data_IF_251112266366
#
_entry.id   IF_251112266366
#
_cell.length_a   1.000
_cell.length_b   1.000
_cell.length_c   1.000
_cell.angle_alpha   90.00
_cell.angle_beta   90.00
_cell.angle_gamma   90.00
#
_symmetry.space_group_name_H-M   'P 1'
#
loop_
_entity.id
_entity.type
_entity.pdbx_description
1 polymer ?
#
# COMPACT_ATOMS: atom_id res chain seq x y z
N UNK A 1 -23.85 -48.39 52.28
CA UNK A 1 -22.66 -47.63 51.30
C UNK A 1 -22.62 -46.64 50.09
N UNK A 2 -21.81 -45.37 50.83
CA UNK A 2 -21.71 -44.50 50.42
C UNK A 2 -20.80 -44.10 49.45
N UNK A 3 -21.08 -43.51 48.38
CA UNK A 3 -20.28 -43.47 47.26
C UNK A 3 -20.06 -41.56 47.38
N UNK A 4 -19.03 -41.21 47.27
CA UNK A 4 -18.73 -39.86 47.31
C UNK A 4 -17.96 -39.75 46.11
N UNK A 5 -18.51 -38.89 45.08
CA UNK A 5 -18.24 -38.71 43.66
C UNK A 5 -17.81 -36.98 43.87
N UNK A 6 -16.26 -37.32 44.22
CA UNK A 6 -15.41 -36.04 44.17
C UNK A 6 -15.20 -35.64 42.66
N UNK A 7 -15.93 -34.67 42.71
CA UNK A 7 -16.57 -33.35 41.28
C UNK A 7 -14.82 -32.55 41.38
N UNK A 8 -14.37 -32.77 40.55
CA UNK A 8 -12.88 -32.42 40.38
C UNK A 8 -13.41 -30.72 39.62
N UNK A 9 -12.69 -30.03 39.95
CA UNK A 9 -13.17 -28.48 39.81
C UNK A 9 -12.93 -28.42 38.03
N UNK A 10 -14.02 -27.95 37.74
CA UNK A 10 -13.38 -27.30 35.86
C UNK A 10 -12.62 -26.38 35.26
N UNK A 11 -12.19 -26.83 34.54
CA UNK A 11 -10.88 -25.74 34.24
C UNK A 11 -11.26 -24.45 33.71
N UNK A 12 -11.14 -23.32 34.44
CA UNK A 12 -11.81 -21.74 34.68
C UNK A 12 -10.92 -21.20 32.85
N UNK A 13 -11.99 -21.15 31.95
CA UNK A 13 -11.91 -20.69 30.70
C UNK A 13 -11.66 -19.73 30.96
N UNK A 14 -12.04 -18.88 31.79
CA UNK A 14 -12.23 -16.78 32.02
C UNK A 14 -10.93 -16.22 32.05
N UNK A 15 -9.42 -16.89 32.03
CA UNK A 15 -7.97 -16.57 32.27
C UNK A 15 -7.85 -16.14 30.56
N UNK A 16 -7.59 -15.07 29.96
CA UNK A 16 -6.82 -14.86 29.17
C UNK A 16 -5.32 -15.62 28.71
N UNK A 17 -5.23 -16.42 27.99
CA UNK A 17 -3.50 -17.08 27.94
C UNK A 17 -2.71 -16.14 28.14
N UNK A 18 -1.91 -16.49 29.15
CA UNK A 18 -0.61 -15.84 29.77
C UNK A 18 0.37 -16.03 28.32
N UNK A 19 0.11 -14.88 27.73
CA UNK A 19 1.94 -14.39 27.04
C UNK A 19 2.89 -15.76 26.27
N UNK A 20 1.94 -15.65 25.14
CA UNK A 20 2.35 -16.29 24.06
C UNK A 20 3.61 -15.28 23.46
N UNK A 21 5.11 -15.52 23.58
CA UNK A 21 5.77 -14.88 22.84
C UNK A 21 5.82 -14.77 21.45
N UNK A 22 5.65 -13.35 20.93
CA UNK A 22 5.75 -13.04 19.96
C UNK A 22 6.62 -14.06 18.51
N UNK A 23 7.38 -14.85 18.77
CA UNK A 23 7.84 -15.95 17.96
C UNK A 23 6.92 -16.83 17.83
N UNK A 24 6.62 -17.28 19.22
CA UNK A 24 5.32 -18.28 19.14
C UNK A 24 4.60 -18.04 18.42
N UNK A 25 3.80 -16.84 18.09
CA UNK A 25 2.60 -16.53 17.29
C UNK A 25 3.08 -16.63 16.02
N UNK A 26 4.47 -15.85 15.36
CA UNK A 26 5.28 -15.95 14.32
C UNK A 26 4.98 -17.56 14.02
N UNK A 27 5.90 -18.29 14.49
CA UNK A 27 6.00 -19.82 14.45
C UNK A 27 4.49 -20.32 14.10
N UNK A 28 3.22 -20.59 14.70
CA UNK A 28 1.84 -20.54 14.05
C UNK A 28 1.91 -19.91 12.99
N UNK A 29 1.71 -18.74 12.85
CA UNK A 29 1.11 -17.92 11.71
C UNK A 29 1.77 -18.31 10.99
N UNK A 30 3.33 -18.72 10.22
CA UNK A 30 4.18 -19.76 9.70
C UNK A 30 3.22 -20.80 9.28
N UNK A 31 3.29 -21.15 10.05
CA UNK A 31 2.93 -23.25 10.11
C UNK A 31 1.50 -23.21 9.33
N UNK A 32 0.52 -22.36 10.08
CA UNK A 32 -0.74 -22.22 9.08
C UNK A 32 -1.16 -21.90 7.65
N UNK A 33 0.20 -20.77 7.31
CA UNK A 33 0.21 -20.48 6.10
C UNK A 33 0.82 -21.60 4.91
N UNK A 34 2.28 -22.54 5.29
CA UNK A 34 2.05 -23.33 4.48
C UNK A 34 1.16 -24.41 4.59
N UNK A 35 0.99 -24.49 5.91
CA UNK A 35 -0.69 -26.14 5.57
C UNK A 35 -1.60 -25.25 4.22
N UNK A 36 -1.93 -23.96 4.68
CA UNK A 36 -2.62 -23.28 3.62
C UNK A 36 -2.39 -24.02 2.27
N UNK A 37 -1.32 -23.30 1.92
CA UNK A 37 -0.73 -23.32 -0.06
C UNK A 37 -0.72 -24.52 0.66
N UNK A 38 -0.10 -25.85 0.80
CA UNK A 38 -0.36 -27.31 0.25
C UNK A 38 -1.22 -27.70 0.30
N UNK A 39 -2.23 -27.30 1.07
CA UNK A 39 -3.71 -27.42 0.53
C UNK A 39 -4.35 -27.46 -0.58
N UNK A 40 -4.39 -26.13 -0.52
CA UNK A 40 -4.65 -25.15 -1.78
C UNK A 40 -4.09 -25.74 -3.21
N UNK A 41 -2.71 -26.22 -3.28
CA UNK A 41 -2.07 -26.98 -4.12
C UNK A 41 -2.79 -28.25 -4.15
N UNK A 42 -3.20 -28.98 -3.53
CA UNK A 42 -3.79 -30.39 -3.64
C UNK A 42 -4.66 -30.49 -4.29
N UNK A 43 -5.75 -29.85 -3.93
CA UNK A 43 -7.23 -29.25 -4.35
C UNK A 43 -7.06 -28.41 -5.53
N UNK A 44 -6.03 -27.79 -5.70
CA UNK A 44 -6.70 -27.42 -7.16
C UNK A 44 -6.66 -27.66 -7.56
N UNK A 45 -7.15 -27.05 -8.91
CA UNK A 45 -7.37 -27.69 -10.80
C UNK A 45 -6.61 -27.95 -11.52
N UNK A 46 -6.36 -28.37 -12.37
CA UNK A 46 -4.69 -28.17 -13.36
C UNK A 46 -4.64 -27.29 -13.79
N UNK A 47 -5.73 -26.36 -14.26
CA UNK A 47 -5.34 -24.89 -14.49
C UNK A 47 -5.15 -24.05 -13.42
N UNK A 48 -5.50 -24.51 -12.75
CA UNK A 48 -4.59 -23.34 -11.21
C UNK A 48 -3.23 -23.36 -10.91
N UNK A 49 -3.15 -24.98 -11.40
CA UNK A 49 -1.48 -25.34 -10.95
C UNK A 49 -0.79 -24.85 -12.07
N UNK A 50 -1.63 -24.84 -13.25
CA UNK A 50 -0.62 -24.30 -14.58
C UNK A 50 -0.40 -22.87 -14.81
N UNK A 51 -1.10 -21.98 -14.20
CA UNK A 51 -1.49 -20.28 -13.64
C UNK A 51 0.11 -20.21 -12.23
N UNK A 52 -0.25 -21.00 -11.44
CA UNK A 52 0.97 -21.10 -10.39
C UNK A 52 2.01 -21.13 -10.79
N UNK A 53 2.37 -22.42 -11.55
CA UNK A 53 4.24 -22.71 -11.83
C UNK A 53 3.79 -21.60 -13.22
N UNK A 54 3.44 -21.37 -13.93
CA UNK A 54 3.53 -20.23 -15.01
C UNK A 54 3.93 -18.85 -14.59
N UNK A 55 3.43 -18.14 -13.44
CA UNK A 55 3.98 -17.57 -12.74
C UNK A 55 4.87 -17.29 -11.82
N UNK A 56 5.34 -18.75 -10.89
CA UNK A 56 6.07 -18.78 -10.39
C UNK A 56 7.52 -18.80 -11.66
N UNK A 57 7.50 -18.95 -12.31
CA UNK A 57 8.76 -19.27 -13.65
C UNK A 57 8.73 -17.81 -14.37
N UNK A 58 7.76 -17.23 -14.10
CA UNK A 58 7.67 -15.74 -14.88
C UNK A 58 9.00 -15.10 -13.60
N UNK A 59 8.38 -15.34 -12.48
CA UNK A 59 9.23 -14.69 -10.67
C UNK A 59 10.51 -15.16 -10.81
N UNK A 60 10.70 -16.08 -11.10
CA UNK A 60 11.78 -16.80 -11.19
C UNK A 60 13.14 -16.69 -12.27
N UNK A 61 12.27 -15.80 -13.62
CA UNK A 61 12.80 -15.57 -14.79
C UNK A 61 13.12 -14.20 -14.46
N UNK A 62 12.26 -13.13 -14.41
CA UNK A 62 12.85 -11.98 -13.95
C UNK A 62 13.72 -11.68 -12.81
N UNK A 63 13.67 -12.68 -11.58
CA UNK A 63 14.85 -12.40 -10.88
C UNK A 63 16.36 -12.54 -11.21
N UNK A 64 16.35 -13.56 -11.66
CA UNK A 64 17.69 -14.00 -13.17
C UNK A 64 17.77 -13.01 -13.61
N UNK A 65 17.15 -12.52 -14.53
CA UNK A 65 17.52 -11.30 -15.19
C UNK A 65 17.72 -10.31 -14.65
N UNK A 66 17.14 -9.80 -13.07
CA UNK A 66 17.70 -8.67 -12.13
C UNK A 66 19.35 -9.28 -11.93
N UNK A 67 19.31 -10.21 -11.21
CA UNK A 67 20.23 -10.44 -10.85
C UNK A 67 21.65 -10.51 -11.81
N UNK A 68 21.23 -10.74 -13.21
CA UNK A 68 22.38 -10.73 -14.29
C UNK A 68 22.66 -9.02 -14.43
N UNK A 69 21.58 -8.06 -14.10
CA UNK A 69 22.00 -7.06 -14.14
C UNK A 69 22.68 -6.39 -13.31
N UNK A 70 22.56 -6.97 -11.96
CA UNK A 70 22.92 -6.13 -10.55
C UNK A 70 24.73 -6.66 -10.82
N UNK A 71 24.95 -8.00 -11.46
CA UNK A 71 26.11 -8.56 -11.59
C UNK A 71 27.17 -7.83 -12.42
N UNK A 72 26.60 -7.70 -13.51
CA UNK A 72 27.04 -6.75 -15.01
C UNK A 72 27.10 -5.35 -14.58
N UNK A 73 27.45 -4.75 -12.93
CA UNK A 73 27.05 -3.46 -12.52
C UNK A 73 26.46 -2.20 -13.39
N UNK A 74 25.22 -2.65 -13.86
CA UNK A 74 23.87 -1.83 -14.98
C UNK A 74 22.51 -1.68 -14.22
N UNK A 75 22.31 -1.22 -12.67
CA UNK A 75 22.82 -0.02 -12.09
C UNK A 75 23.93 -0.41 -10.61
N UNK A 76 24.23 -2.09 -10.53
CA UNK A 76 24.68 -2.47 -9.64
C UNK A 76 24.20 -2.79 -8.37
N UNK A 77 24.89 -3.03 -7.18
CA UNK A 77 23.64 -3.45 -6.38
C UNK A 77 23.34 -2.44 -5.36
N UNK A 78 23.84 -1.35 -5.36
CA UNK A 78 23.54 -0.23 -4.58
C UNK A 78 22.78 0.48 -5.09
N UNK A 79 22.66 1.02 -6.39
CA UNK A 79 21.77 1.30 -7.21
C UNK A 79 20.64 0.67 -7.58
N UNK A 80 20.31 -0.37 -8.03
CA UNK A 80 19.58 -1.97 -8.06
C UNK A 80 18.40 -1.22 -6.32
N UNK A 81 19.27 -1.70 -5.28
CA UNK A 81 18.61 -1.57 -3.99
C UNK A 81 18.43 -0.21 -3.47
N UNK A 82 18.84 1.13 -4.09
CA UNK A 82 18.46 2.24 -3.91
C UNK A 82 16.76 2.08 -5.01
N UNK A 83 16.55 1.88 -6.10
CA UNK A 83 15.30 1.69 -6.43
C UNK A 83 14.67 0.90 -6.29
N UNK A 84 15.00 -0.45 -6.11
CA UNK A 84 14.15 -1.09 -5.27
C UNK A 84 13.12 -0.78 -3.71
N UNK A 85 14.20 -0.58 -2.79
CA UNK A 85 13.92 0.02 -1.48
C UNK A 85 13.23 1.76 -1.57
N UNK A 86 13.83 2.28 -1.91
CA UNK A 86 13.68 3.66 -2.37
C UNK A 86 12.21 4.09 -2.37
N UNK A 87 11.80 3.41 -3.22
CA UNK A 87 10.62 4.21 -4.00
C UNK A 87 9.30 3.52 -2.38
N UNK A 88 9.38 2.11 -2.60
CA UNK A 88 8.19 1.75 -1.26
C UNK A 88 8.74 2.39 -0.14
N UNK A 89 10.19 2.82 0.33
CA UNK A 89 10.16 3.23 1.86
C UNK A 89 9.61 4.57 2.09
N UNK A 90 9.60 5.41 0.57
CA UNK A 90 9.34 6.60 0.68
C UNK A 90 7.30 6.50 0.59
N UNK A 91 6.73 5.85 -0.09
CA UNK A 91 5.69 5.59 0.04
C UNK A 91 5.30 5.27 1.32
N UNK A 92 5.33 4.23 2.53
CA UNK A 92 5.27 3.52 3.46
C UNK A 92 5.59 4.66 4.51
N UNK A 93 6.79 5.05 4.55
CA UNK A 93 7.36 6.37 6.01
C UNK A 93 7.37 7.43 5.41
N UNK A 94 6.98 7.81 3.99
CA UNK A 94 6.42 9.27 4.03
C UNK A 94 4.65 9.56 3.40
N UNK A 95 4.18 9.26 2.55
CA UNK A 95 3.24 9.27 2.05
C UNK A 95 2.41 8.23 3.18
N UNK A 96 2.47 7.31 3.37
CA UNK A 96 1.22 6.93 4.02
C UNK A 96 1.12 7.31 5.56
N UNK A 97 2.16 8.12 6.26
CA UNK A 97 2.16 8.91 7.40
C UNK A 97 1.26 10.40 7.26
N UNK A 98 1.35 10.58 5.85
CA UNK A 98 0.98 12.20 5.86
C UNK A 98 -0.43 11.85 5.45
N UNK A 99 -0.73 10.94 4.75
CA UNK A 99 -2.39 10.80 4.33
C UNK A 99 -2.89 10.39 5.72
N UNK A 100 -2.35 9.69 6.72
CA UNK A 100 -2.89 8.80 7.89
C UNK A 100 -3.47 10.60 8.35
N UNK A 101 -2.15 11.00 9.02
CA UNK A 101 -2.33 12.59 10.30
C UNK A 101 -3.20 13.30 9.18
N UNK A 102 -3.10 13.60 8.24
CA UNK A 102 -4.09 14.60 7.04
C UNK A 102 -5.47 14.19 7.04
N UNK A 103 -5.49 12.65 6.86
CA UNK A 103 -7.28 12.26 7.20
C UNK A 103 -7.84 12.34 8.61
N UNK A 104 -6.82 11.95 9.89
CA UNK A 104 -7.39 12.41 11.23
C UNK A 104 -6.91 13.36 11.20
N UNK A 105 -6.61 14.74 11.17
CA UNK A 105 -7.06 16.01 10.79
C UNK A 105 -7.74 16.51 10.07
N UNK A 106 -8.28 16.04 9.17
CA UNK A 106 -9.27 16.79 8.12
C UNK A 106 -10.49 16.06 8.70
N UNK A 107 -10.78 14.56 9.63
CA UNK A 107 -12.00 14.00 10.28
C UNK A 107 -12.55 14.34 11.55
N UNK A 108 -11.70 15.85 11.67
CA UNK A 108 -11.67 16.64 13.47
C UNK A 108 -12.22 17.72 12.93
N UNK A 109 -12.37 18.37 11.67
CA UNK A 109 -12.16 19.59 11.77
C UNK A 109 -13.58 19.54 10.46
N UNK A 110 -13.89 18.44 9.60
CA UNK A 110 -14.68 18.43 8.32
C UNK A 110 -15.80 18.07 8.34
N UNK A 111 -17.04 19.22 8.75
CA UNK A 111 -18.34 18.28 8.59
C UNK A 111 -18.36 17.08 7.58
N UNK A 112 -19.50 15.89 8.34
CA UNK A 112 -19.29 14.21 7.47
C UNK A 112 -19.41 15.11 6.01
N UNK A 113 -20.49 15.79 5.96
CA UNK A 113 -20.94 16.17 4.44
C UNK A 113 -19.34 16.54 2.96
N UNK A 114 -18.88 16.73 3.82
CA UNK A 114 -17.32 16.92 3.18
C UNK A 114 -16.58 15.82 3.03
N UNK A 115 -16.08 15.30 4.21
CA UNK A 115 -14.90 14.88 4.41
C UNK A 115 -14.88 13.58 3.41
N UNK A 116 -15.59 12.86 2.78
CA UNK A 116 -15.37 11.70 1.61
C UNK A 116 -14.92 12.41 0.34
N UNK A 117 -14.90 13.76 0.49
CA UNK A 117 -14.62 14.61 -1.19
C UNK A 117 -13.45 14.93 -0.89
N UNK A 118 -13.37 15.45 0.61
CA UNK A 118 -11.80 15.73 0.85
C UNK A 118 -10.50 15.00 0.71
N UNK A 119 -11.09 13.38 1.63
CA UNK A 119 -10.31 12.37 1.48
C UNK A 119 -9.92 11.99 -0.02
N UNK A 120 -10.67 11.78 -0.76
CA UNK A 120 -10.36 11.12 -2.24
C UNK A 120 -9.34 12.60 -3.01
N UNK A 121 -10.36 13.60 -3.24
CA UNK A 121 -9.05 14.84 -3.58
C UNK A 121 -7.67 14.93 -3.63
N UNK A 122 -7.48 14.92 -1.58
CA UNK A 122 -6.33 14.83 -0.87
C UNK A 122 -5.50 13.00 -1.47
N UNK A 123 -6.03 12.06 -1.70
CA UNK A 123 -5.67 11.10 -1.97
C UNK A 123 -4.73 11.01 -3.21
N UNK A 124 -5.77 11.65 -4.35
CA UNK A 124 -5.71 11.33 -5.88
C UNK A 124 -4.36 12.68 -5.83
N UNK A 125 -4.35 13.62 -5.22
CA UNK A 125 -3.48 15.57 -5.80
C UNK A 125 -2.00 14.25 -4.75
N UNK A 126 -1.74 13.54 -3.44
CA UNK A 126 -0.83 12.79 -3.61
C UNK A 126 0.06 12.02 -4.54
N UNK A 127 -0.40 11.13 -5.05
CA UNK A 127 0.02 10.19 -6.49
C UNK A 127 -0.07 11.35 -7.40
N UNK A 128 -0.85 11.97 -7.81
CA UNK A 128 -0.12 12.88 -8.60
C UNK A 128 0.90 13.87 -8.55
N UNK A 129 0.76 14.22 -7.29
CA UNK A 129 2.83 14.59 -6.25
C UNK A 129 3.93 13.85 -7.02
N UNK A 130 3.49 12.49 -6.31
CA UNK A 130 4.68 11.53 -7.14
C UNK A 130 4.86 11.32 -8.37
N UNK A 131 3.92 10.90 -8.83
CA UNK A 131 4.28 10.72 -10.12
C UNK A 131 4.62 12.21 -11.38
N UNK A 132 4.30 13.10 -10.38
CA UNK A 132 4.61 14.49 -11.31
C UNK A 132 5.93 14.99 -10.58
N UNK A 133 7.07 14.48 -10.00
CA UNK A 133 8.33 15.03 -9.15
C UNK A 133 8.94 14.90 -9.85
N UNK A 134 9.62 14.08 -10.60
CA UNK A 134 10.62 14.00 -11.73
C UNK A 134 10.36 15.24 -12.79
N UNK A 135 9.10 15.37 -13.08
CA UNK A 135 8.68 16.10 -13.55
C UNK A 135 9.02 17.93 -13.49
N UNK A 136 8.61 17.57 -11.82
CA UNK A 136 8.53 19.16 -11.95
C UNK A 136 9.82 19.77 -11.20
N UNK A 137 11.22 18.25 -10.73
CA UNK A 137 12.26 18.64 -10.71
C UNK A 137 13.12 19.11 -12.21
N UNK A 138 12.70 18.72 -13.14
CA UNK A 138 13.12 18.45 -14.45
C UNK A 138 14.48 17.67 -14.14
N UNK A 139 14.06 16.35 -13.90
CA UNK A 139 14.70 14.93 -13.73
C UNK A 139 14.84 14.77 -15.26
N UNK A 140 16.33 14.68 -15.63
CA UNK A 140 16.62 14.03 -16.75
C UNK A 140 16.78 15.24 -17.75
N UNK A 141 16.52 16.40 -17.63
CA UNK A 141 16.43 17.75 -18.53
C UNK A 141 18.26 17.82 -19.00
N UNK A 142 18.23 18.24 -20.33
CA UNK A 142 19.74 18.20 -20.91
C UNK A 142 19.91 19.73 -21.88
N UNK A 143 20.78 20.69 -21.58
CA UNK A 143 20.86 21.97 -22.14
C UNK A 143 20.89 21.69 -23.74
N UNK A 144 21.55 20.46 -23.91
CA UNK A 144 21.54 20.22 -25.75
C UNK A 144 20.34 19.66 -26.20
N UNK A 145 19.41 19.30 -25.57
CA UNK A 145 18.49 18.46 -26.12
C UNK A 145 17.14 18.81 -25.66
N UNK A 146 16.50 19.50 -26.47
CA UNK A 146 14.89 20.27 -26.86
C UNK A 146 14.03 19.45 -26.28
N UNK A 147 13.36 19.27 -24.82
CA UNK A 147 12.73 18.17 -25.09
C UNK A 147 11.22 18.25 -23.90
N UNK A 148 10.28 17.88 -23.84
CA UNK A 148 8.80 17.92 -23.54
C UNK A 148 9.46 18.41 -22.00
N UNK A 149 10.25 18.70 -21.33
CA UNK A 149 10.70 18.86 -19.84
C UNK A 149 11.14 20.13 -19.60
N UNK A 150 10.82 20.92 -21.30
CA UNK A 150 11.39 22.71 -21.40
C UNK A 150 9.84 22.81 -21.22
N UNK A 151 8.49 22.52 -21.04
CA UNK A 151 7.39 22.82 -21.13
C UNK A 151 7.02 23.60 -19.39
N UNK A 152 6.13 24.08 -18.98
CA UNK A 152 5.99 24.89 -17.62
C UNK A 152 4.98 24.01 -17.18
N UNK A 153 5.83 22.70 -16.64
CA UNK A 153 5.31 22.03 -16.04
C UNK A 153 4.41 22.42 -14.02
N UNK A 154 5.05 23.59 -13.87
CA UNK A 154 4.58 24.06 -12.51
C UNK A 154 2.97 24.62 -12.86
N UNK A 155 2.55 25.25 -14.20
CA UNK A 155 1.61 25.54 -14.24
C UNK A 155 0.76 24.89 -14.49
N UNK A 156 0.97 23.90 -15.61
CA UNK A 156 0.42 22.62 -16.02
C UNK A 156 -0.42 21.95 -14.89
N UNK A 157 0.69 21.65 -14.10
CA UNK A 157 0.05 20.74 -12.37
C UNK A 157 -0.36 21.57 -11.64
N UNK A 158 -0.03 22.61 -11.69
CA UNK A 158 -1.38 23.95 -10.65
C UNK A 158 -2.57 23.51 -11.44
N UNK A 159 -3.04 23.71 -12.32
CA UNK A 159 -4.40 23.56 -13.27
C UNK A 159 -4.77 22.05 -12.80
N UNK A 160 -4.03 21.22 -12.43
CA UNK A 160 -4.37 19.78 -12.35
C UNK A 160 -5.01 19.43 -11.20
N UNK A 161 -3.88 20.03 -10.04
CA UNK A 161 -4.14 19.81 -8.88
C UNK A 161 -5.35 20.48 -8.33
N UNK A 162 -5.68 21.91 -9.08
CA UNK A 162 -7.05 22.73 -9.32
C UNK A 162 -8.39 22.12 -9.39
N UNK A 163 -8.08 21.56 -10.55
CA UNK A 163 -9.11 21.04 -11.18
C UNK A 163 -9.48 19.91 -10.36
N UNK A 164 -8.82 18.96 -9.39
CA UNK A 164 -9.17 17.92 -8.62
C UNK A 164 -10.12 18.03 -7.64
N UNK A 165 -9.67 19.39 -6.92
CA UNK A 165 -10.36 19.88 -6.30
C UNK A 165 -11.78 20.80 -6.47
N UNK A 166 -11.52 21.14 -7.78
CA UNK A 166 -13.01 21.69 -8.18
C UNK A 166 -14.16 20.02 -8.66
N UNK A 167 -13.53 19.66 -8.95
CA UNK A 167 -14.81 18.36 -9.35
C UNK A 167 -14.96 17.43 -7.84
N UNK A 168 -14.12 17.02 -6.87
CA UNK A 168 -14.46 16.73 -5.65
C UNK A 168 -15.71 17.69 -4.89
N UNK A 169 -14.96 19.27 -4.96
CA UNK A 169 -15.67 19.90 -4.01
C UNK A 169 -16.97 20.51 -4.51
N UNK A 170 -17.46 20.58 -6.02
CA UNK A 170 -19.09 21.28 -6.39
C UNK A 170 -19.61 20.93 -6.39
N UNK A 171 -19.40 19.13 -5.68
CA UNK A 171 -21.63 18.42 -5.31
C UNK A 171 -21.44 18.45 -3.92
N UNK A 172 -20.80 18.28 -2.88
CA UNK A 172 -21.10 18.93 -1.91
C UNK A 172 -21.78 20.19 -1.76
N UNK A 173 -21.06 21.20 -2.35
CA UNK A 173 -20.91 22.22 -2.13
C UNK A 173 -22.58 22.75 -3.35
N UNK A 174 -23.04 22.01 -4.12
CA UNK A 174 -24.30 21.89 -4.88
C UNK A 174 -25.51 21.52 -3.47
N UNK A 175 -25.05 20.61 -2.81
CA UNK A 175 -26.14 19.71 -2.12
C UNK A 175 -26.26 21.14 -0.89
N UNK A 176 -25.27 21.08 -0.22
CA UNK A 176 -25.36 22.30 0.82
C UNK A 176 -25.91 23.65 0.76
N UNK A 177 -25.88 24.05 -0.53
CA UNK A 177 -26.68 25.37 -0.93
C UNK A 177 -28.16 24.96 -1.43
N UNK A 178 -28.37 23.79 -1.66
CA UNK A 178 -29.96 23.76 -2.13
C UNK A 178 -30.78 23.23 -0.94
N UNK A 179 -29.97 22.45 0.66
CA UNK A 179 -30.31 22.43 1.61
C UNK A 179 -30.69 23.73 2.95
N UNK A 180 -30.51 25.05 1.88
CA UNK A 180 -30.42 26.36 2.99
C UNK A 180 -31.46 26.69 2.34
N UNK A 181 -32.30 26.33 1.19
CA UNK A 181 -33.33 26.74 0.60
C UNK A 181 -34.61 26.10 0.72
#
# INVERSE_FOLDING_TARGET
MTNDSGSSPSPDTSRPPRGRSGLSRLRAWLGTQFVDVTHALRTAGRARLILAAAGALTVLYGGLLVLEQVLHDNPGPVGFLTWWAGGPLVVDLLAVPVVVVTAIGLGRVLPAAWRRAVESAALVNLLLVLVAAPFLSGLGRRPDNPSLLDRDYVLGFGVLIGLVWLVALVPPAVRALRARR
#
